data_IF_342392560891
#
_entry.id   IF_342392560891
#
_cell.length_a   1.000
_cell.length_b   1.000
_cell.length_c   1.000
_cell.angle_alpha   90.00
_cell.angle_beta   90.00
_cell.angle_gamma   90.00
#
_symmetry.space_group_name_H-M   'P 1'
#
loop_
_entity.id
_entity.type
_entity.pdbx_description
1 polymer ?
#
# COMPACT_ATOMS: atom_id res chain seq x y z
N UNK A 1 11.61 26.17 -9.41
CA UNK A 1 12.04 26.00 -8.20
C UNK A 1 12.46 24.73 -8.21
N UNK A 2 14.06 24.21 -8.93
CA UNK A 2 13.99 22.71 -8.97
C UNK A 2 15.32 22.28 -8.44
N UNK A 3 15.80 22.83 -7.35
CA UNK A 3 16.47 22.91 -6.28
C UNK A 3 16.25 22.25 -5.32
N UNK A 4 15.85 22.45 -4.53
CA UNK A 4 14.97 22.04 -2.89
C UNK A 4 14.96 20.54 -3.11
N UNK A 5 14.38 19.79 -4.15
CA UNK A 5 13.99 18.70 -3.86
C UNK A 5 15.21 17.75 -4.18
N UNK A 6 16.17 18.55 -4.91
CA UNK A 6 17.58 16.92 -5.17
C UNK A 6 18.23 17.02 -4.21
N UNK A 7 18.41 18.45 -3.51
CA UNK A 7 19.02 18.36 -1.70
C UNK A 7 18.34 17.26 -0.66
N UNK A 8 17.11 17.17 -0.72
CA UNK A 8 16.21 16.46 0.03
C UNK A 8 16.60 14.98 0.29
N UNK A 9 16.88 14.35 1.62
CA UNK A 9 17.07 12.99 2.29
C UNK A 9 15.62 11.88 1.72
N UNK A 10 14.36 13.39 2.62
CA UNK A 10 12.88 12.69 2.66
C UNK A 10 12.37 13.92 1.88
N UNK A 11 11.55 13.45 1.11
CA UNK A 11 10.31 14.57 0.73
C UNK A 11 9.09 13.81 1.20
N UNK A 12 7.92 14.33 1.85
CA UNK A 12 6.56 13.98 2.41
C UNK A 12 5.64 15.00 1.84
N UNK A 13 4.41 14.38 1.15
CA UNK A 13 3.23 15.20 1.26
C UNK A 13 2.11 14.54 2.52
N UNK A 14 1.89 15.49 2.89
CA UNK A 14 0.64 15.38 3.66
C UNK A 14 -1.30 15.56 2.55
N UNK A 15 -1.71 14.50 2.77
CA UNK A 15 -3.05 14.77 2.61
C UNK A 15 -3.82 14.67 3.03
N UNK A 16 -4.97 15.72 2.99
CA UNK A 16 -6.40 15.14 4.23
C UNK A 16 -7.29 15.70 3.38
N UNK A 17 -8.48 14.49 2.94
CA UNK A 17 -9.47 14.68 2.05
C UNK A 17 -10.58 15.12 2.86
N UNK A 18 -10.61 15.22 4.42
CA UNK A 18 -11.55 16.37 4.94
C UNK A 18 -11.06 17.72 4.34
N UNK A 19 -10.07 18.13 4.27
CA UNK A 19 -9.58 19.57 3.98
C UNK A 19 -10.35 20.05 2.68
N UNK A 20 -10.64 18.82 1.78
CA UNK A 20 -10.95 18.96 0.52
C UNK A 20 -12.49 18.86 0.50
N UNK A 21 -13.30 18.55 1.35
CA UNK A 21 -14.85 18.04 1.58
C UNK A 21 -14.60 16.65 1.00
N UNK A 22 -13.72 15.76 0.58
CA UNK A 22 -13.85 14.54 0.17
C UNK A 22 -14.13 13.73 1.78
N UNK A 23 -15.48 13.27 1.76
CA UNK A 23 -15.82 12.40 2.93
C UNK A 23 -15.84 10.96 3.03
N UNK A 24 -15.87 10.43 1.55
CA UNK A 24 -15.79 9.30 1.43
C UNK A 24 -15.34 8.60 0.40
N UNK A 25 -14.44 7.75 0.30
CA UNK A 25 -13.47 6.64 -0.88
C UNK A 25 -14.33 6.50 -1.98
N UNK A 26 -13.81 5.73 -3.18
CA UNK A 26 -14.56 5.46 -4.13
C UNK A 26 -15.42 3.85 -3.84
N UNK A 27 -14.50 3.04 -2.73
CA UNK A 27 -14.92 2.16 -1.99
C UNK A 27 -16.30 2.28 -1.10
N UNK A 28 -16.70 3.32 -0.56
CA UNK A 28 -17.60 4.00 0.54
C UNK A 28 -17.35 4.21 1.69
N UNK A 29 -15.56 4.65 2.05
CA UNK A 29 -14.75 4.03 3.26
C UNK A 29 -15.22 6.02 3.64
N UNK A 30 -15.81 6.11 5.00
CA UNK A 30 -15.31 7.21 5.45
C UNK A 30 -13.85 7.61 5.92
N UNK A 31 -13.69 9.42 5.15
CA UNK A 31 -12.43 9.69 5.09
C UNK A 31 -12.33 10.96 6.10
N UNK A 32 -13.51 10.91 7.45
CA UNK A 32 -12.98 12.19 8.09
C UNK A 32 -12.41 11.83 9.47
N UNK A 33 -11.35 12.45 9.61
CA UNK A 33 -10.37 12.55 10.49
C UNK A 33 -9.29 11.64 9.89
N UNK A 34 -9.33 11.23 8.93
CA UNK A 34 -8.67 10.45 8.07
C UNK A 34 -7.37 11.47 7.69
N UNK A 35 -5.92 10.62 7.20
CA UNK A 35 -5.06 12.02 6.87
C UNK A 35 -3.83 10.95 6.03
N UNK A 36 -3.25 11.08 5.25
CA UNK A 36 -2.29 10.03 4.57
C UNK A 36 -0.84 10.73 4.51
N UNK A 37 0.11 10.46 4.83
CA UNK A 37 1.37 10.92 4.92
C UNK A 37 2.28 10.18 3.76
N UNK A 38 2.52 10.38 2.43
CA UNK A 38 2.80 9.94 1.31
C UNK A 38 4.10 10.20 1.15
N UNK A 39 5.20 9.45 1.48
CA UNK A 39 6.78 9.76 1.21
C UNK A 39 7.37 9.27 -0.18
N UNK A 40 7.08 10.67 -0.75
CA UNK A 40 7.58 10.34 -1.80
C UNK A 40 9.29 10.29 -2.54
N UNK A 41 9.66 10.69 -1.65
CA UNK A 41 11.55 10.34 -1.39
C UNK A 41 11.64 9.95 -0.58
N UNK A 42 12.90 8.92 -0.55
CA UNK A 42 13.83 8.41 0.18
C UNK A 42 15.00 8.09 -0.40
N UNK A 43 15.93 8.64 -0.21
CA UNK A 43 16.99 8.43 -0.43
C UNK A 43 17.89 6.52 0.03
N UNK A 44 17.47 6.35 1.00
CA UNK A 44 17.80 5.25 2.11
C UNK A 44 17.14 4.18 2.39
N UNK A 45 15.97 3.87 2.08
CA UNK A 45 15.01 3.56 1.83
C UNK A 45 13.53 3.05 1.34
N UNK A 46 12.75 2.37 1.41
CA UNK A 46 11.36 2.53 0.49
C UNK A 46 10.50 4.02 0.62
N UNK A 47 9.71 3.83 -0.61
CA UNK A 47 8.89 5.00 -0.49
C UNK A 47 7.56 4.16 -0.30
N UNK A 48 6.58 4.99 0.39
CA UNK A 48 5.19 4.31 1.08
C UNK A 48 4.20 5.38 1.03
N UNK A 49 2.93 4.83 1.66
CA UNK A 49 1.73 5.74 2.34
C UNK A 49 1.54 5.06 3.58
N UNK A 50 1.54 6.02 4.56
CA UNK A 50 1.00 6.08 5.98
C UNK A 50 0.05 6.88 5.93
N UNK A 51 -1.42 5.69 6.22
CA UNK A 51 -2.60 6.57 6.96
C UNK A 51 -2.88 6.59 8.35
N UNK A 52 -3.44 7.43 8.71
CA UNK A 52 -3.01 8.39 10.24
C UNK A 52 -4.27 8.70 10.43
N UNK A 53 -4.83 8.83 11.88
CA UNK A 53 -5.63 9.64 12.10
C UNK A 53 -5.18 11.10 12.26
N UNK A 54 -6.08 12.21 11.93
CA UNK A 54 -6.20 13.81 12.14
C UNK A 54 -6.91 14.42 13.17
N UNK A 55 -6.35 14.45 14.31
CA UNK A 55 -7.31 15.37 15.35
C UNK A 55 -7.26 16.55 15.10
N UNK A 56 -8.30 17.28 14.05
CA UNK A 56 -8.37 18.85 13.99
C UNK A 56 -8.18 19.69 14.82
N UNK A 57 -8.89 19.30 16.05
CA UNK A 57 -9.01 20.04 17.48
C UNK A 57 -7.86 20.74 18.29
N UNK A 58 -6.71 19.81 17.46
CA UNK A 58 -4.91 19.62 17.93
C UNK A 58 -4.15 19.86 17.18
N UNK A 59 -4.41 19.75 16.00
CA UNK A 59 -3.60 19.66 15.14
C UNK A 59 -2.76 18.65 15.04
N UNK A 60 -3.12 17.32 15.26
CA UNK A 60 -2.28 16.09 15.72
C UNK A 60 -2.57 15.15 14.73
N UNK A 61 -1.54 13.96 14.45
CA UNK A 61 -1.69 12.95 13.90
C UNK A 61 -1.56 12.10 15.04
N UNK A 62 -2.53 10.82 15.01
CA UNK A 62 -2.54 9.46 15.92
C UNK A 62 -2.21 8.34 14.59
N UNK A 63 -1.58 7.37 15.29
CA UNK A 63 -1.75 6.25 14.57
C UNK A 63 -3.09 5.75 14.43
N UNK A 64 -3.56 5.12 13.45
CA UNK A 64 -5.04 4.69 12.62
C UNK A 64 -5.24 3.42 13.46
N UNK A 65 -6.36 3.11 14.57
CA UNK A 65 -6.43 1.69 15.23
C UNK A 65 -7.51 0.87 13.88
N UNK A 66 -7.23 1.38 12.54
CA UNK A 66 -8.41 0.57 11.58
C UNK A 66 -7.13 -0.49 10.86
N UNK A 67 -7.87 -1.73 11.56
CA UNK A 67 -6.57 -2.84 11.17
C UNK A 67 -7.58 -3.59 9.49
N UNK A 68 -8.38 -2.80 8.95
CA UNK A 68 -9.32 -2.68 7.65
C UNK A 68 -8.40 -1.92 6.49
N UNK A 69 -7.39 -1.74 6.61
CA UNK A 69 -6.81 -1.19 5.54
C UNK A 69 -6.86 -2.20 4.83
N UNK A 70 -7.41 -1.82 3.28
CA UNK A 70 -7.05 -2.23 1.36
C UNK A 70 -5.43 -2.56 1.66
N UNK A 71 -5.25 -3.92 0.93
CA UNK A 71 -4.24 -4.92 1.12
C UNK A 71 -2.91 -3.89 -0.16
N UNK A 72 -3.10 -2.88 0.19
CA UNK A 72 -1.79 -1.69 -0.28
C UNK A 72 -1.38 -0.93 0.49
N UNK A 73 -1.91 -0.77 1.75
CA UNK A 73 -1.29 0.13 2.93
C UNK A 73 -0.68 -0.82 3.89
N UNK A 74 -0.05 -1.08 4.40
CA UNK A 74 1.40 -1.48 4.91
C UNK A 74 1.57 -0.75 5.93
N UNK A 75 0.41 -0.98 7.09
CA UNK A 75 0.70 -0.52 8.55
C UNK A 75 1.68 -1.68 9.16
N UNK A 76 3.21 -1.01 9.28
CA UNK A 76 4.18 -1.47 10.02
C UNK A 76 3.71 -2.46 11.26
N UNK A 77 3.32 -3.23 11.74
CA UNK A 77 3.36 -4.14 12.48
C UNK A 77 4.49 -3.56 13.75
N UNK A 78 4.01 -2.92 14.68
CA UNK A 78 4.95 -2.95 15.78
C UNK A 78 5.76 -4.39 16.08
N UNK A 79 7.36 -4.32 15.88
CA UNK A 79 8.21 -5.46 15.95
C UNK A 79 8.67 -6.19 15.10
N UNK A 80 9.58 -5.75 13.68
CA UNK A 80 9.94 -6.62 13.17
C UNK A 80 10.67 -5.52 11.97
N UNK A 81 12.13 -6.06 11.46
CA UNK A 81 12.55 -5.48 10.24
C UNK A 81 11.51 -5.39 9.25
N UNK A 82 11.73 -4.31 8.15
CA UNK A 82 11.23 -4.08 6.94
C UNK A 82 12.07 -4.61 6.16
N UNK A 83 11.15 -5.24 5.49
CA UNK A 83 11.67 -5.77 3.64
C UNK A 83 10.51 -5.42 2.93
N UNK A 84 11.07 -4.47 2.33
CA UNK A 84 9.84 -3.81 1.18
C UNK A 84 9.97 -4.72 -0.42
N UNK A 85 9.32 -5.42 -1.07
CA UNK A 85 9.98 -6.09 -2.11
C UNK A 85 9.56 -5.00 -2.91
N UNK A 86 10.55 -4.53 -4.25
CA UNK A 86 10.24 -4.08 -4.86
C UNK A 86 9.07 -4.07 -6.05
N UNK A 87 8.31 -3.39 -6.13
CA UNK A 87 7.04 -3.17 -7.20
C UNK A 87 7.42 -3.96 -8.82
N UNK A 88 8.52 -3.69 -9.01
CA UNK A 88 8.79 -4.38 -10.44
C UNK A 88 8.48 -5.70 -10.55
N UNK A 89 8.47 -6.72 -9.33
CA UNK A 89 8.12 -7.99 -9.21
C UNK A 89 6.36 -8.29 -8.56
N UNK A 90 5.72 -7.47 -9.40
CA UNK A 90 4.00 -8.11 -9.11
C UNK A 90 3.23 -8.18 -10.62
N UNK A 91 4.16 -8.49 -11.54
CA UNK A 91 3.56 -8.96 -12.49
C UNK A 91 3.32 -10.40 -13.08
N UNK A 92 2.25 -11.12 -12.93
CA UNK A 92 1.63 -12.37 -13.02
C UNK A 92 3.01 -12.72 -14.76
N UNK A 93 3.86 -13.66 -14.42
CA UNK A 93 4.17 -13.81 -16.36
C UNK A 93 2.69 -14.27 -17.22
N UNK A 94 3.15 -13.13 -18.10
CA UNK A 94 1.57 -13.08 -19.54
C UNK A 94 1.74 -14.67 -20.09
N UNK A 95 0.92 -14.68 -20.50
CA UNK A 95 0.73 -16.59 -20.70
C UNK A 95 1.11 -16.54 -22.27
N UNK A 96 1.58 -15.55 -22.58
CA UNK A 96 2.53 -15.10 -24.21
C UNK A 96 3.69 -15.53 -24.30
N UNK A 97 4.65 -15.78 -22.79
CA UNK A 97 5.87 -15.87 -22.84
C UNK A 97 6.25 -17.25 -24.03
N UNK A 98 6.33 -16.96 -25.17
CA UNK A 98 7.60 -17.92 -25.69
C UNK A 98 8.63 -19.07 -25.09
N UNK A 99 9.21 -18.38 -23.74
CA UNK A 99 9.85 -19.21 -23.15
C UNK A 99 9.51 -19.94 -21.72
N UNK A 100 8.20 -19.56 -21.19
CA UNK A 100 7.32 -20.73 -20.32
C UNK A 100 7.14 -21.80 -20.70
N UNK A 101 7.64 -22.83 -19.55
CA UNK A 101 7.74 -24.02 -19.79
C UNK A 101 6.34 -24.27 -19.19
N UNK A 102 5.82 -24.98 -20.27
CA UNK A 102 4.01 -25.75 -19.73
C UNK A 102 4.57 -26.20 -18.76
N UNK A 103 3.81 -26.00 -17.51
CA UNK A 103 3.74 -27.10 -16.34
C UNK A 103 3.00 -28.40 -16.66
N UNK A 104 3.68 -29.49 -15.95
CA UNK A 104 2.93 -30.77 -16.18
C UNK A 104 1.91 -30.93 -15.76
N UNK A 105 0.98 -31.88 -16.39
CA UNK A 105 -0.12 -32.42 -15.52
C UNK A 105 -0.09 -33.04 -14.50
N UNK A 106 -1.04 -32.24 -13.09
CA UNK A 106 -0.86 -32.50 -11.87
C UNK A 106 -1.47 -34.03 -12.08
N UNK A 107 -1.23 -35.27 -11.85
CA UNK A 107 -1.90 -36.22 -11.78
C UNK A 107 -2.81 -36.04 -9.99
N UNK A 108 -4.28 -36.87 -10.38
CA UNK A 108 -4.90 -37.47 -9.21
C UNK A 108 -5.80 -36.42 -8.76
N UNK A 109 -7.31 -36.16 -9.51
CA UNK A 109 -8.71 -35.81 -9.07
C UNK A 109 -9.16 -36.97 -8.63
N UNK A 110 -9.63 -37.34 -7.53
CA UNK A 110 -10.10 -38.54 -6.98
C UNK A 110 -11.51 -38.60 -7.39
N UNK A 111 -12.03 -39.44 -8.37
CA UNK A 111 -13.44 -39.52 -9.09
C UNK A 111 -13.98 -40.20 -7.99
N UNK A 112 -15.29 -39.85 -7.08
CA UNK A 112 -16.16 -40.81 -6.41
C UNK A 112 -17.30 -41.24 -7.47
N UNK A 113 -17.48 -42.00 -7.82
CA UNK A 113 -19.06 -42.92 -8.44
C UNK A 113 -19.81 -43.61 -7.97
N UNK A 114 -21.02 -43.85 -7.61
CA UNK A 114 -21.92 -44.10 -6.94
C UNK A 114 -22.21 -45.93 -7.59
N UNK A 115 -22.37 -46.49 -6.87
CA UNK A 115 -23.13 -47.49 -6.73
C UNK A 115 -22.75 -48.58 -5.30
#
# INVERSE_FOLDING_TARGET
SGAIEQDADIVCFIHRPEYYHIYKTENGVDTRGKAEIIVAKHRNGAVGDVLLTFKSKFARFENTDDDLLPAGYTQGEANGSYEVESRMNSLPPSEDDPLAIPDAPDSTTSENAPF
#
